data_IF_221328789784
#
_entry.id   IF_221328789784
#
_cell.length_a   1.000
_cell.length_b   1.000
_cell.length_c   1.000
_cell.angle_alpha   90.00
_cell.angle_beta   90.00
_cell.angle_gamma   90.00
#
_symmetry.space_group_name_H-M   'P 1'
#
loop_
_entity.id
_entity.type
_entity.pdbx_description
1 polymer ?
#
# COMPACT_ATOMS: atom_id res chain seq x y z
N UNK A 1 -8.14 9.83 17.43
CA UNK A 1 -8.58 9.21 16.30
C UNK A 1 -7.18 7.52 16.07
N UNK A 2 -6.02 8.28 16.58
CA UNK A 2 -5.02 7.09 16.49
C UNK A 2 -5.60 6.00 17.81
N UNK A 3 -5.70 6.33 18.89
CA UNK A 3 -6.36 5.04 19.70
C UNK A 3 -7.44 3.97 18.95
N UNK A 4 -8.61 4.58 18.58
CA UNK A 4 -9.26 3.78 17.93
C UNK A 4 -8.93 3.23 16.35
N UNK A 5 -8.08 3.64 16.02
CA UNK A 5 -7.42 2.53 14.70
C UNK A 5 -6.23 1.68 15.30
N UNK A 6 -5.56 2.14 15.99
CA UNK A 6 -4.65 0.89 17.16
C UNK A 6 -5.97 -0.45 17.85
N UNK A 7 -6.55 0.06 18.41
CA UNK A 7 -7.72 -0.85 19.16
C UNK A 7 -8.56 -2.06 17.91
N UNK A 8 -8.74 -1.27 16.91
CA UNK A 8 -9.11 -1.80 15.61
C UNK A 8 -8.79 -2.62 14.93
N UNK A 9 -7.25 -2.80 14.99
CA UNK A 9 -6.07 -3.64 14.73
C UNK A 9 -5.90 -4.09 15.64
N UNK A 10 -5.67 -3.71 17.07
CA UNK A 10 -5.30 -5.02 18.04
C UNK A 10 -3.73 -5.05 18.63
N UNK A 11 -3.03 -3.76 18.13
CA UNK A 11 -2.21 -3.72 17.94
C UNK A 11 -1.18 -2.80 19.12
N UNK A 12 0.19 -3.04 19.25
CA UNK A 12 0.79 -2.20 20.50
C UNK A 12 1.00 -0.99 19.92
N UNK A 13 1.67 0.04 20.88
CA UNK A 13 1.75 1.49 19.91
C UNK A 13 2.93 1.41 19.60
N UNK A 14 3.97 0.28 19.68
CA UNK A 14 5.14 0.03 18.97
C UNK A 14 4.95 -0.36 17.71
N UNK A 15 3.87 -1.23 17.21
CA UNK A 15 3.48 -2.28 16.45
C UNK A 15 2.35 -0.82 15.56
N UNK A 16 1.91 -0.77 16.42
CA UNK A 16 0.83 1.14 15.13
C UNK A 16 2.07 2.09 15.14
N UNK A 17 3.08 2.28 15.44
CA UNK A 17 3.69 2.96 14.97
C UNK A 17 4.92 2.61 13.69
N UNK A 18 4.88 1.08 13.66
CA UNK A 18 5.82 0.55 12.70
C UNK A 18 5.38 -0.01 11.59
N UNK A 19 3.93 -0.07 11.60
CA UNK A 19 2.61 -0.05 10.83
C UNK A 19 2.71 1.12 10.22
N UNK A 20 2.34 2.27 10.76
CA UNK A 20 2.42 3.71 10.07
C UNK A 20 3.69 3.98 9.16
N UNK A 21 5.15 3.95 9.72
CA UNK A 21 6.04 3.98 8.69
C UNK A 21 6.14 3.22 8.12
N UNK A 22 5.40 1.54 7.92
CA UNK A 22 5.25 1.02 6.59
C UNK A 22 4.65 1.51 5.57
N UNK A 23 3.23 2.27 5.96
CA UNK A 23 2.26 2.46 4.78
C UNK A 23 2.95 4.08 4.43
N UNK A 24 4.07 5.06 4.98
CA UNK A 24 4.54 6.14 5.19
C UNK A 24 5.26 5.43 3.54
N UNK A 25 6.51 4.55 4.12
CA UNK A 25 7.53 4.62 3.01
C UNK A 25 7.28 3.37 1.75
N UNK A 26 6.01 2.71 2.14
CA UNK A 26 5.65 1.65 1.31
C UNK A 26 4.68 2.55 -0.10
N UNK A 27 4.16 3.80 0.87
CA UNK A 27 3.47 4.92 -0.14
C UNK A 27 4.41 5.55 -0.98
N UNK A 28 5.32 5.92 -0.43
CA UNK A 28 6.75 5.97 -1.24
C UNK A 28 7.31 5.47 -2.08
N UNK A 29 7.64 4.72 -2.03
CA UNK A 29 8.22 3.26 -2.99
C UNK A 29 7.35 2.99 -3.62
N UNK A 30 5.69 3.35 -3.58
CA UNK A 30 4.97 2.87 -5.09
C UNK A 30 4.39 4.36 -5.61
N UNK A 31 4.55 5.21 -4.96
CA UNK A 31 4.73 6.56 -5.57
C UNK A 31 6.09 6.44 -7.10
N UNK A 32 7.18 6.58 -6.43
CA UNK A 32 8.29 6.37 -7.01
C UNK A 32 8.15 5.29 -8.33
N UNK A 33 8.01 4.19 -7.97
CA UNK A 33 8.19 2.88 -9.24
C UNK A 33 6.58 2.90 -9.82
N UNK A 34 5.41 3.73 -9.39
CA UNK A 34 4.38 4.12 -10.51
C UNK A 34 4.81 5.05 -11.27
N UNK A 35 6.03 5.98 -10.96
CA UNK A 35 6.62 7.04 -12.02
C UNK A 35 7.60 6.31 -12.81
N UNK A 36 8.30 5.48 -12.34
CA UNK A 36 9.17 4.77 -13.38
C UNK A 36 8.27 3.72 -14.43
N UNK A 37 6.96 2.87 -14.42
CA UNK A 37 6.20 2.30 -14.70
C UNK A 37 5.88 3.14 -15.98
N UNK A 38 5.54 4.51 -15.80
CA UNK A 38 4.99 5.78 -16.33
C UNK A 38 6.01 5.92 -17.32
N UNK A 39 7.03 6.05 -17.13
CA UNK A 39 7.91 6.50 -17.74
C UNK A 39 8.73 5.35 -19.14
N UNK A 40 8.55 3.82 -18.74
CA UNK A 40 8.74 3.00 -19.95
C UNK A 40 7.36 2.59 -20.30
N UNK A 41 6.23 2.92 -20.08
CA UNK A 41 4.97 3.24 -21.09
C UNK A 41 5.26 4.12 -22.08
N UNK A 42 6.44 5.30 -21.68
CA UNK A 42 5.95 6.46 -22.81
C UNK A 42 4.81 7.43 -23.22
N UNK A 43 4.06 7.44 -22.13
CA UNK A 43 2.55 8.16 -22.49
C UNK A 43 3.11 9.74 -22.64
N UNK A 44 2.71 10.06 -23.73
CA UNK A 44 2.75 11.33 -23.96
C UNK A 44 1.91 12.44 -23.64
N UNK A 45 0.56 11.56 -23.62
CA UNK A 45 -0.99 12.52 -23.43
C UNK A 45 -0.95 12.33 -21.87
N UNK A 46 -0.84 14.02 -21.63
CA UNK A 46 -0.54 14.05 -19.98
C UNK A 46 -1.97 14.00 -19.54
N UNK A 47 -3.07 14.75 -20.20
CA UNK A 47 -4.44 13.81 -19.38
C UNK A 47 -4.90 12.29 -19.15
N UNK A 48 -4.06 11.59 -20.13
CA UNK A 48 -4.16 10.20 -19.98
C UNK A 48 -3.36 9.89 -18.77
N UNK A 49 -2.19 10.08 -18.77
CA UNK A 49 -0.92 10.20 -17.57
C UNK A 49 -1.02 10.12 -15.99
N UNK A 50 -2.11 10.61 -16.19
CA UNK A 50 -3.05 10.69 -14.66
C UNK A 50 -3.77 9.81 -14.20
N UNK A 51 -4.92 9.34 -14.83
CA UNK A 51 -5.54 8.14 -14.48
C UNK A 51 -4.75 6.76 -14.96
N UNK A 52 -4.03 6.65 -15.81
CA UNK A 52 -3.06 5.40 -15.66
C UNK A 52 -2.06 5.54 -14.65
N UNK A 53 -1.63 6.70 -14.07
CA UNK A 53 -0.49 7.07 -12.72
C UNK A 53 -1.59 6.16 -11.76
N UNK A 54 -2.83 6.51 -11.63
CA UNK A 54 -3.43 6.43 -10.82
C UNK A 54 -3.87 4.90 -10.28
N UNK A 55 -3.63 4.21 -11.64
CA UNK A 55 -4.34 2.83 -11.90
C UNK A 55 -3.34 1.91 -11.58
N UNK A 56 -1.96 2.63 -12.23
CA UNK A 56 -0.41 1.64 -11.63
C UNK A 56 -0.09 1.80 -10.24
N UNK A 57 -0.21 2.86 -9.87
CA UNK A 57 0.02 3.00 -8.26
C UNK A 57 -0.85 1.90 -7.59
N UNK A 58 -2.09 2.06 -7.44
CA UNK A 58 -3.22 1.07 -7.08
C UNK A 58 -3.02 0.04 -7.06
N UNK A 59 -2.61 -0.48 -8.44
CA UNK A 59 -2.14 -1.84 -8.51
C UNK A 59 -0.79 -2.59 -7.79
N UNK A 60 0.07 -1.37 -7.78
CA UNK A 60 1.55 -1.70 -7.35
C UNK A 60 1.27 -1.51 -5.98
N UNK A 61 0.39 -1.12 -5.03
CA UNK A 61 0.63 -0.68 -3.86
C UNK A 61 0.76 -1.66 -2.92
N UNK A 62 -0.25 -2.91 -2.77
CA UNK A 62 -0.06 -4.09 -2.23
C UNK A 62 1.32 -4.55 -2.35
N UNK A 63 2.10 -4.74 -3.34
CA UNK A 63 3.72 -5.14 -3.36
C UNK A 63 3.92 -4.75 -2.37
N UNK A 64 4.78 -2.90 -3.11
CA UNK A 64 5.00 -1.72 -2.06
C UNK A 64 5.66 -2.01 -0.36
N UNK A 65 3.99 -2.27 -0.33
CA UNK A 65 3.98 -2.05 0.97
C UNK A 65 4.19 -3.82 2.11
N UNK A 66 4.16 -4.48 1.07
CA UNK A 66 4.65 -5.85 1.55
C UNK A 66 6.05 -6.02 1.71
N UNK A 67 6.68 -5.06 1.02
CA UNK A 67 7.99 -5.18 0.97
C UNK A 67 8.84 -4.52 1.67
N UNK A 68 8.18 -3.26 2.40
CA UNK A 68 8.75 -2.42 3.52
C UNK A 68 8.44 -2.81 4.42
N UNK A 69 7.52 -3.55 4.54
CA UNK A 69 6.85 -4.67 5.67
C UNK A 69 7.87 -5.98 6.43
N UNK A 70 8.74 -6.45 5.59
CA UNK A 70 9.52 -7.59 5.73
C UNK A 70 10.71 -6.80 6.69
N UNK A 71 11.34 -5.80 6.59
CA UNK A 71 12.31 -5.18 7.46
C UNK A 71 11.56 -4.66 8.72
N UNK A 72 10.04 -4.30 9.11
CA UNK A 72 9.70 -3.42 9.89
C UNK A 72 9.27 -4.99 10.58
N UNK A 73 9.36 -6.09 10.25
CA UNK A 73 8.41 -7.64 11.00
C UNK A 73 7.15 -7.02 10.94
N UNK A 74 6.23 -6.52 10.28
CA UNK A 74 4.47 -6.11 9.81
C UNK A 74 3.91 -6.80 9.18
N UNK A 75 4.85 -7.98 7.79
CA UNK A 75 5.02 -8.60 7.33
C UNK A 75 3.00 -9.29 7.10
N UNK A 76 3.38 -9.98 8.20
CA UNK A 76 1.76 -10.78 8.97
C UNK A 76 0.47 -10.02 9.01
N UNK A 77 1.20 -8.73 9.36
CA UNK A 77 0.03 -7.53 9.57
C UNK A 77 -0.70 -7.14 7.87
N UNK A 78 0.17 -6.91 7.08
CA UNK A 78 -0.03 -6.62 6.04
C UNK A 78 -0.97 -7.43 4.76
N UNK A 79 -0.06 -8.54 4.71
CA UNK A 79 -0.48 -9.76 4.15
C UNK A 79 -2.21 -10.13 4.54
N UNK A 80 -2.77 -9.94 6.20
CA UNK A 80 -3.94 -10.42 6.11
C UNK A 80 -4.86 -9.22 6.05
N UNK A 81 -4.20 -7.55 5.98
CA UNK A 81 -4.81 -6.69 5.82
C UNK A 81 -5.24 -6.76 4.44
N UNK A 82 -4.50 -6.76 3.41
CA UNK A 82 -4.39 -6.70 1.80
C UNK A 82 -5.09 -8.54 1.59
N UNK A 83 -5.14 -9.35 2.52
CA UNK A 83 -6.06 -9.80 1.86
C UNK A 83 -7.85 -9.82 2.67
N UNK A 84 -7.96 -8.83 3.41
CA UNK A 84 -9.23 -8.82 3.99
C UNK A 84 -9.96 -7.81 2.95
N UNK A 85 -8.96 -7.03 2.32
CA UNK A 85 -9.36 -5.83 1.43
C UNK A 85 -9.46 -6.61 -0.09
N UNK A 86 -8.86 -7.48 -0.51
CA UNK A 86 -8.92 -8.50 -1.53
C UNK A 86 -10.51 -9.23 -1.29
N UNK A 87 -11.06 -9.65 -0.13
CA UNK A 87 -12.22 -10.76 0.11
C UNK A 87 -13.22 -9.92 -0.20
N UNK A 88 -13.24 -8.30 0.33
CA UNK A 88 -14.47 -7.33 0.15
C UNK A 88 -14.93 -7.10 -1.43
N UNK A 89 -13.54 -6.96 -2.02
CA UNK A 89 -13.86 -6.85 -3.86
C UNK A 89 -14.38 -8.56 -4.26
N UNK A 90 -13.98 -9.65 -4.14
CA UNK A 90 -13.82 -10.68 -4.78
C UNK A 90 -15.67 -11.55 -3.89
N UNK A 91 -16.14 -10.42 -3.20
CA UNK A 91 -17.31 -11.09 -2.79
C UNK A 91 -17.28 -12.42 -1.48
N UNK A 92 -16.21 -13.01 -2.02
CA UNK A 92 -16.03 -14.21 -0.14
C UNK A 92 -15.69 -13.30 0.90
N UNK A 93 -16.87 -13.67 1.61
CA UNK A 93 -16.92 -13.07 2.92
C UNK A 93 -16.49 -14.46 4.26
#
# INVERSE_FOLDING_TARGET
MFNKLKEKWKVSWWQFALIFTTFALGGSLCGYAGEEVLSWMNISVKWLRVPVYILVVTILWPLCVLLISIPFGQFAFFRAYIRKIAARFTGNK
#
